data_IF_076249937591
#
_entry.id   IF_076249937591
#
_cell.length_a   1.000
_cell.length_b   1.000
_cell.length_c   1.000
_cell.angle_alpha   90.00
_cell.angle_beta   90.00
_cell.angle_gamma   90.00
#
_symmetry.space_group_name_H-M   'P 1'
#
loop_
_entity.id
_entity.type
_entity.pdbx_description
1 polymer ?
#
# COMPACT_ATOMS: atom_id res chain seq x y z
N UNK A 1 -23.17 47.00 -15.08
CA UNK A 1 -22.53 46.23 -14.26
C UNK A 1 -22.97 44.66 -14.17
N UNK A 2 -22.59 44.09 -15.00
CA UNK A 2 -22.54 42.73 -15.39
C UNK A 2 -21.34 41.87 -16.10
N UNK A 3 -20.34 42.85 -16.46
CA UNK A 3 -19.00 42.96 -17.55
C UNK A 3 -17.78 42.22 -16.75
N UNK A 4 -17.57 42.54 -15.27
CA UNK A 4 -16.20 42.68 -14.71
C UNK A 4 -16.57 41.41 -13.94
N UNK A 5 -17.71 41.14 -13.68
CA UNK A 5 -17.48 39.47 -12.57
C UNK A 5 -17.20 38.09 -13.44
N UNK A 6 -17.57 38.23 -14.60
CA UNK A 6 -17.78 37.34 -15.52
C UNK A 6 -16.44 36.90 -16.35
N UNK A 7 -15.52 37.94 -16.23
CA UNK A 7 -14.28 37.57 -16.42
C UNK A 7 -13.47 37.08 -15.69
N UNK A 8 -13.35 37.36 -14.25
CA UNK A 8 -12.41 36.78 -13.51
C UNK A 8 -12.66 35.55 -12.98
N UNK A 9 -14.07 35.16 -12.69
CA UNK A 9 -14.84 33.79 -12.87
C UNK A 9 -14.00 32.85 -14.02
N UNK A 10 -14.04 32.90 -14.88
CA UNK A 10 -13.52 32.16 -16.29
C UNK A 10 -12.18 32.27 -15.89
N UNK A 11 -11.05 33.40 -15.28
CA UNK A 11 -9.90 33.33 -15.13
C UNK A 11 -9.01 32.49 -14.55
N UNK A 12 -9.94 32.26 -13.33
CA UNK A 12 -9.43 31.87 -11.70
C UNK A 12 -10.14 30.05 -12.09
N UNK A 13 -11.26 29.75 -13.04
CA UNK A 13 -11.31 28.11 -13.79
C UNK A 13 -10.29 27.95 -14.51
N UNK A 14 -9.43 28.76 -15.32
CA UNK A 14 -8.60 28.60 -16.43
C UNK A 14 -7.42 28.07 -15.25
N UNK A 15 -6.81 27.63 -14.88
CA UNK A 15 -5.84 26.68 -13.72
C UNK A 15 -5.74 25.76 -12.84
N UNK A 16 -6.11 24.58 -14.14
CA UNK A 16 -5.47 23.41 -12.85
C UNK A 16 -5.34 22.26 -14.04
N UNK A 17 -5.01 22.26 -14.95
CA UNK A 17 -4.61 20.91 -16.05
C UNK A 17 -3.78 21.64 -16.76
N UNK A 18 -2.82 22.08 -16.36
CA UNK A 18 -1.68 22.39 -17.55
C UNK A 18 -0.18 21.32 -17.01
N UNK A 19 -0.61 20.31 -16.36
CA UNK A 19 0.51 19.53 -16.33
C UNK A 19 1.24 18.53 -17.49
N UNK A 20 2.12 18.65 -17.91
CA UNK A 20 2.85 17.79 -18.42
C UNK A 20 2.10 15.99 -18.64
N UNK A 21 1.58 15.37 -19.42
CA UNK A 21 0.76 14.13 -18.98
C UNK A 21 1.89 13.37 -18.34
N UNK A 22 2.80 13.04 -18.27
CA UNK A 22 3.93 12.12 -17.76
C UNK A 22 4.32 12.68 -15.81
N UNK A 23 4.11 14.10 -15.77
CA UNK A 23 3.82 14.90 -14.68
C UNK A 23 2.60 14.38 -13.62
N UNK A 24 1.74 14.79 -14.98
CA UNK A 24 0.63 13.91 -13.59
C UNK A 24 0.71 12.65 -13.17
N UNK A 25 0.86 12.03 -14.60
CA UNK A 25 1.51 10.34 -13.97
C UNK A 25 2.02 10.14 -12.72
N UNK A 26 3.81 10.91 -12.69
CA UNK A 26 4.13 10.75 -11.45
C UNK A 26 3.50 11.56 -10.09
N UNK A 27 2.49 12.04 -10.12
CA UNK A 27 2.31 12.52 -9.54
C UNK A 27 0.98 11.63 -8.60
N UNK A 28 0.00 11.57 -9.62
CA UNK A 28 -0.62 10.30 -9.31
C UNK A 28 -0.13 9.17 -8.87
N UNK A 29 0.86 8.55 -9.33
CA UNK A 29 1.67 7.09 -8.58
C UNK A 29 2.02 7.83 -7.39
N UNK A 30 2.52 8.89 -6.71
CA UNK A 30 3.15 8.84 -5.65
C UNK A 30 1.49 9.32 -4.86
N UNK A 31 0.68 10.26 -5.16
CA UNK A 31 -0.24 10.17 -4.31
C UNK A 31 -0.99 8.83 -4.11
N UNK A 32 -1.20 7.58 -5.07
CA UNK A 32 -1.36 6.45 -4.51
C UNK A 32 -0.72 5.55 -4.16
N UNK A 33 0.92 6.00 -3.91
CA UNK A 33 1.60 5.22 -2.98
C UNK A 33 1.42 5.19 -1.47
N UNK A 34 1.20 6.86 -1.54
CA UNK A 34 0.68 7.17 -0.29
C UNK A 34 -0.97 7.10 0.60
N UNK A 35 -1.63 6.89 -0.50
CA UNK A 35 -3.15 6.48 -0.07
C UNK A 35 -3.36 5.31 0.14
N UNK A 36 -2.32 4.18 -0.66
CA UNK A 36 -2.65 2.66 -0.68
C UNK A 36 -1.86 2.20 0.64
N UNK A 37 -0.96 2.57 0.83
CA UNK A 37 0.16 2.91 2.21
C UNK A 37 -0.77 2.89 3.28
N UNK A 38 -1.81 3.56 3.42
CA UNK A 38 -2.51 4.53 4.56
C UNK A 38 -3.48 3.28 4.73
N UNK A 39 -4.42 2.76 3.67
CA UNK A 39 -5.43 1.72 3.29
C UNK A 39 -4.91 0.60 3.55
N UNK A 40 -3.63 0.02 3.47
CA UNK A 40 -3.69 -1.01 4.06
C UNK A 40 -3.59 -1.65 5.73
N UNK A 41 -3.85 0.04 6.51
CA UNK A 41 -3.48 -0.21 7.93
C UNK A 41 -5.37 -0.46 8.42
N UNK A 42 -6.09 -0.29 7.07
CA UNK A 42 -7.69 -0.34 7.70
C UNK A 42 -7.91 -2.13 8.01
N UNK A 43 -7.32 -2.93 7.82
CA UNK A 43 -7.39 -4.43 8.00
C UNK A 43 -7.10 -4.67 9.46
N UNK A 44 -6.33 -3.70 10.33
CA UNK A 44 -6.03 -4.28 11.40
C UNK A 44 -6.82 -4.05 12.23
N UNK A 45 -7.04 -5.20 13.12
CA UNK A 45 -8.47 -5.00 14.44
C UNK A 45 -8.74 -3.86 15.27
N UNK A 46 -6.98 -3.37 15.83
CA UNK A 46 -6.90 -2.41 16.94
C UNK A 46 -6.38 -1.65 16.36
N UNK A 47 -6.22 -0.21 17.22
CA UNK A 47 -4.88 1.18 16.75
C UNK A 47 -4.01 0.63 17.20
N UNK A 48 -3.92 -0.43 18.25
CA UNK A 48 -2.89 -0.99 19.10
C UNK A 48 -1.86 -1.56 18.05
N UNK A 49 -2.39 -1.90 17.09
CA UNK A 49 -1.39 -2.80 16.33
C UNK A 49 -1.17 -2.19 15.07
N UNK A 50 -0.92 -1.02 15.01
CA UNK A 50 -0.56 -0.25 13.64
C UNK A 50 0.91 -0.35 13.88
N UNK A 51 1.39 -0.79 12.89
CA UNK A 51 2.96 -1.39 13.00
C UNK A 51 3.67 -0.98 11.23
N UNK A 52 4.36 -0.09 10.97
CA UNK A 52 5.11 0.05 9.69
C UNK A 52 6.07 -1.10 9.65
N UNK A 53 6.20 -1.84 8.81
CA UNK A 53 7.61 -2.77 7.91
C UNK A 53 7.94 -2.40 6.68
N UNK A 54 9.19 -2.81 6.33
CA UNK A 54 9.94 -2.69 5.01
C UNK A 54 9.17 -3.76 4.36
N UNK A 55 8.29 -4.54 4.46
CA UNK A 55 7.68 -5.32 3.96
C UNK A 55 6.27 -5.18 3.27
N UNK A 56 5.60 -4.13 4.32
CA UNK A 56 4.46 -3.30 3.69
C UNK A 56 4.67 -2.13 2.45
N UNK A 57 6.55 -1.94 2.34
CA UNK A 57 7.03 -0.43 1.76
C UNK A 57 7.17 -1.82 0.48
N UNK A 58 7.72 -2.89 0.41
CA UNK A 58 8.09 -3.63 -0.42
C UNK A 58 6.70 -3.73 -1.38
N UNK A 59 5.69 -3.69 -0.88
CA UNK A 59 4.63 -4.68 -1.40
C UNK A 59 4.09 -3.83 -1.94
N UNK A 60 4.04 -2.12 -1.33
CA UNK A 60 3.34 -1.07 -2.47
C UNK A 60 4.26 -0.93 -2.99
N UNK A 61 5.20 -1.11 -3.19
CA UNK A 61 6.35 -0.57 -4.03
C UNK A 61 5.58 -1.45 -5.66
N UNK A 62 5.90 -2.88 -5.31
CA UNK A 62 5.00 -3.53 -6.50
C UNK A 62 3.90 -3.12 -6.99
N UNK A 63 3.20 -2.98 -6.26
CA UNK A 63 1.67 -2.56 -6.92
C UNK A 63 2.04 -1.01 -7.48
N UNK A 64 2.65 -0.22 -7.01
CA UNK A 64 2.73 0.94 -7.76
C UNK A 64 3.38 0.79 -9.41
N UNK A 65 4.72 -0.30 -9.25
CA UNK A 65 5.15 -0.56 -10.56
C UNK A 65 4.52 -1.44 -11.20
N UNK A 66 3.45 -2.21 -10.97
CA UNK A 66 2.63 -3.04 -11.60
C UNK A 66 1.48 -1.72 -12.24
N UNK A 67 1.02 -1.18 -11.61
CA UNK A 67 0.20 0.27 -11.71
C UNK A 67 0.78 0.76 -12.86
N UNK A 68 2.21 1.39 -12.54
CA UNK A 68 2.77 2.20 -14.05
C UNK A 68 2.51 1.78 -15.37
N UNK A 69 2.73 0.13 -14.92
CA UNK A 69 2.75 -0.39 -16.40
C UNK A 69 1.39 -0.36 -17.11
N UNK A 70 0.21 -1.05 -16.50
CA UNK A 70 -0.81 -0.74 -16.59
C UNK A 70 -1.42 0.20 -17.19
N UNK A 71 -1.30 1.39 -16.62
CA UNK A 71 -1.86 3.16 -17.06
C UNK A 71 -1.01 3.30 -18.52
N UNK A 72 0.26 3.06 -18.84
CA UNK A 72 1.31 3.15 -19.61
C UNK A 72 0.70 2.01 -20.87
N UNK A 73 0.32 0.92 -20.56
CA UNK A 73 -0.52 0.27 -21.73
C UNK A 73 -1.53 0.44 -22.00
N UNK A 74 -2.42 1.09 -21.50
CA UNK A 74 -4.02 0.88 -21.81
C UNK A 74 -4.81 2.46 -21.91
N UNK A 75 -3.46 3.74 -21.46
CA UNK A 75 -3.70 5.05 -22.12
C UNK A 75 -2.64 5.85 -22.47
N UNK A 76 -2.22 4.36 -23.94
CA UNK A 76 -1.28 4.95 -24.69
C UNK A 76 -0.97 6.21 -25.61
N UNK A 77 -2.55 6.46 -25.33
CA UNK A 77 -2.84 8.12 -26.72
C UNK A 77 -2.52 9.06 -25.79
N UNK A 78 -2.36 9.01 -24.46
CA UNK A 78 -2.32 10.45 -23.90
C UNK A 78 -0.66 10.35 -23.55
N UNK A 79 0.37 9.49 -24.08
CA UNK A 79 1.67 9.62 -23.62
C UNK A 79 2.53 9.70 -25.10
N UNK A 80 2.78 10.55 -25.77
CA UNK A 80 3.06 10.71 -27.36
C UNK A 80 4.37 10.69 -27.58
N UNK A 81 5.57 10.63 -25.86
CA UNK A 81 6.91 10.40 -26.17
C UNK A 81 7.12 8.63 -26.29
N UNK A 82 7.20 8.44 -27.46
CA UNK A 82 7.56 6.42 -27.64
C UNK A 82 8.75 6.28 -26.68
N UNK A 83 9.93 6.93 -26.90
CA UNK A 83 11.35 7.14 -26.06
C UNK A 83 11.16 7.21 -24.48
N UNK A 84 10.60 8.07 -23.70
CA UNK A 84 9.84 7.98 -22.44
C UNK A 84 8.80 6.90 -22.22
N UNK A 85 7.94 6.29 -23.27
CA UNK A 85 7.39 5.17 -22.43
C UNK A 85 8.05 3.80 -22.65
N UNK A 86 8.87 3.38 -23.45
CA UNK A 86 9.84 2.33 -23.19
C UNK A 86 10.65 2.77 -22.19
N UNK A 87 11.34 3.49 -21.87
CA UNK A 87 12.25 3.96 -20.63
C UNK A 87 10.90 4.04 -19.27
N UNK A 88 10.46 4.49 -19.54
CA UNK A 88 9.19 3.95 -18.04
C UNK A 88 8.68 2.53 -18.20
N UNK A 89 8.05 1.88 -19.00
CA UNK A 89 8.00 0.67 -19.19
C UNK A 89 9.45 -0.31 -18.88
N UNK A 90 10.48 0.04 -19.08
CA UNK A 90 11.22 -0.89 -18.74
C UNK A 90 11.67 -0.66 -17.37
N UNK A 91 11.75 0.32 -17.12
CA UNK A 91 12.02 0.54 -15.51
C UNK A 91 11.19 0.20 -14.62
N UNK A 92 9.53 0.14 -15.04
CA UNK A 92 8.09 -0.61 -14.42
C UNK A 92 8.42 -1.86 -14.02
N UNK A 93 9.74 -2.83 -15.05
CA UNK A 93 9.25 -4.32 -15.26
C UNK A 93 10.57 -4.39 -14.48
N UNK A 94 11.48 -3.71 -14.33
CA UNK A 94 12.47 -3.60 -13.19
C UNK A 94 12.18 -3.45 -11.97
N UNK A 95 11.57 -2.47 -11.69
CA UNK A 95 11.48 -2.52 -10.18
C UNK A 95 10.42 -3.33 -9.74
N UNK A 96 9.50 -4.33 -10.73
CA UNK A 96 8.87 -5.29 -9.97
C UNK A 96 9.62 -6.73 -10.10
N UNK A 97 10.25 -6.82 -10.57
CA UNK A 97 11.72 -7.63 -10.39
C UNK A 97 12.23 -7.48 -9.07
N UNK A 98 12.72 -6.10 -8.53
CA UNK A 98 13.34 -5.85 -7.47
C UNK A 98 12.45 -6.05 -6.52
N UNK A 99 11.23 -5.40 -6.49
CA UNK A 99 10.72 -5.69 -5.26
C UNK A 99 9.79 -6.71 -5.01
N UNK A 100 9.36 -7.73 -6.47
CA UNK A 100 9.70 -9.15 -6.06
C UNK A 100 10.52 -9.50 -5.18
N UNK A 101 11.82 -9.87 -5.48
CA UNK A 101 13.05 -10.34 -4.97
C UNK A 101 12.98 -9.43 -3.55
N UNK A 102 12.69 -8.47 -3.36
CA UNK A 102 12.89 -7.91 -2.07
C UNK A 102 11.73 -8.79 -0.99
N UNK A 103 10.34 -9.14 -1.74
CA UNK A 103 9.28 -9.28 -1.04
C UNK A 103 9.74 -10.99 -0.42
N UNK A 104 10.35 -11.75 -2.00
CA UNK A 104 10.50 -12.78 -1.24
C UNK A 104 11.34 -13.79 -0.90
N UNK A 105 12.36 -12.48 -0.81
CA UNK A 105 13.83 -12.98 0.02
C UNK A 105 13.59 -12.02 1.57
N UNK A 106 13.05 -11.44 2.03
CA UNK A 106 12.66 -10.68 2.96
C UNK A 106 14.19 -9.61 3.32
N UNK A 107 14.53 -8.81 2.64
CA UNK A 107 15.86 -7.85 2.67
C UNK A 107 15.44 -7.49 3.40
N UNK A 108 16.31 -7.28 4.87
CA UNK A 108 16.37 -5.95 5.09
C UNK A 108 15.69 -6.42 6.54
N UNK A 109 14.62 -7.54 6.48
CA UNK A 109 13.71 -7.90 7.71
C UNK A 109 14.33 -8.37 8.89
N UNK A 110 14.78 -7.63 9.84
CA UNK A 110 15.76 -8.13 11.04
C UNK A 110 14.63 -8.37 11.95
N UNK A 111 14.77 -8.74 13.48
CA UNK A 111 13.89 -8.83 14.15
C UNK A 111 12.68 -7.98 14.48
N UNK A 112 13.16 -6.71 14.69
CA UNK A 112 11.80 -5.52 15.01
C UNK A 112 11.54 -5.41 14.19
N UNK A 113 11.77 -5.76 12.83
CA UNK A 113 10.97 -5.30 11.44
C UNK A 113 9.75 -6.79 11.31
N UNK A 114 10.45 -7.93 11.38
CA UNK A 114 9.54 -8.94 11.17
C UNK A 114 8.62 -8.44 12.34
N UNK A 115 8.80 -8.73 13.48
CA UNK A 115 7.70 -8.13 14.92
C UNK A 115 6.92 -6.79 14.03
N UNK A 116 7.18 -6.00 14.09
CA UNK A 116 6.63 -5.06 13.09
C UNK A 116 5.36 -5.11 11.96
N UNK A 117 5.66 -6.54 11.06
CA UNK A 117 5.09 -6.59 10.31
C UNK A 117 4.03 -8.00 10.69
N UNK A 118 4.47 -8.77 11.59
CA UNK A 118 3.36 -10.15 12.16
C UNK A 118 2.23 -9.58 12.75
N UNK A 119 2.60 -8.46 14.09
CA UNK A 119 1.59 -7.52 14.67
C UNK A 119 -0.04 -7.43 13.43
N UNK A 120 0.15 -6.76 12.43
CA UNK A 120 -0.70 -6.28 12.09
C UNK A 120 -1.03 -7.53 10.73
N UNK A 121 -0.47 -8.33 10.86
CA UNK A 121 -0.89 -9.52 9.96
C UNK A 121 -1.91 -10.35 10.84
N UNK A 122 -1.71 -10.88 12.06
CA UNK A 122 -1.74 -11.27 13.06
C UNK A 122 -3.68 -10.56 13.69
N UNK A 123 -3.39 -9.36 13.38
CA UNK A 123 -4.49 -8.37 13.92
C UNK A 123 -5.71 -8.60 12.90
N UNK A 124 -5.14 -8.71 11.66
CA UNK A 124 -6.40 -8.77 10.32
C UNK A 124 -6.70 -10.18 10.40
N UNK A 125 -5.88 -11.20 10.60
CA UNK A 125 -6.57 -12.53 10.73
C UNK A 125 -7.69 -12.51 11.94
N UNK A 126 -7.57 -11.81 12.83
CA UNK A 126 -8.59 -11.64 14.21
C UNK A 126 -9.32 -11.52 13.49
N UNK A 127 -9.51 -10.12 13.10
CA UNK A 127 -10.82 -9.07 12.21
C UNK A 127 -11.06 -9.63 11.55
N UNK A 128 -10.76 -10.73 10.26
CA UNK A 128 -11.36 -11.60 9.03
C UNK A 128 -12.37 -12.77 10.26
N UNK A 129 -11.65 -13.23 11.04
CA UNK A 129 -12.37 -14.30 11.82
C UNK A 129 -13.47 -13.53 12.62
N UNK A 130 -13.45 -12.55 13.01
CA UNK A 130 -14.75 -12.00 14.13
C UNK A 130 -15.77 -11.06 13.18
N UNK A 131 -15.37 -10.47 11.97
CA UNK A 131 -16.67 -10.32 10.81
C UNK A 131 -16.72 -11.24 9.88
N UNK A 132 -16.51 -12.18 9.95
CA UNK A 132 -17.14 -13.55 8.98
C UNK A 132 -18.18 -13.89 9.38
N UNK A 133 -19.34 -13.91 8.31
CA UNK A 133 -20.47 -15.06 9.03
C UNK A 133 -20.43 -16.26 8.35
N UNK A 134 -19.22 -17.40 9.31
CA UNK A 134 -19.24 -18.31 9.36
C UNK A 134 -20.53 -19.30 9.59
N UNK A 135 -20.96 -20.65 8.88
CA UNK A 135 -21.66 -21.52 9.23
C UNK A 135 -21.38 -23.06 9.37
N UNK A 136 -20.29 -23.10 8.90
CA UNK A 136 -20.13 -24.05 9.43
C UNK A 136 -19.38 -24.37 10.62
N UNK A 137 -19.63 -25.28 11.48
CA UNK A 137 -19.29 -25.55 12.96
C UNK A 137 -18.13 -25.92 13.33
N UNK A 138 -16.95 -26.16 12.20
CA UNK A 138 -15.46 -26.71 12.55
C UNK A 138 -15.26 -25.44 11.98
N UNK A 139 -15.46 -24.34 11.14
CA UNK A 139 -14.59 -23.59 10.61
C UNK A 139 -15.04 -22.37 11.84
N UNK A 140 -15.98 -22.28 12.83
CA UNK A 140 -16.47 -21.68 13.73
C UNK A 140 -15.05 -21.77 14.85
N UNK A 141 -15.39 -23.04 14.95
CA UNK A 141 -14.24 -23.78 16.05
C UNK A 141 -13.05 -23.03 16.27
N UNK A 142 -12.27 -23.36 14.65
CA UNK A 142 -11.24 -22.78 13.89
C UNK A 142 -10.62 -21.81 14.19
N UNK A 143 -12.02 -20.79 14.00
CA UNK A 143 -11.71 -19.42 13.92
C UNK A 143 -11.60 -19.15 15.51
N UNK A 144 -12.12 -19.44 16.59
CA UNK A 144 -12.01 -19.38 18.36
C UNK A 144 -10.74 -19.78 18.36
N UNK A 145 -9.95 -20.57 17.35
CA UNK A 145 -8.12 -20.73 18.44
C UNK A 145 -7.57 -20.05 17.57
N UNK A 146 -7.51 -19.68 16.23
CA UNK A 146 -7.07 -18.83 15.65
C UNK A 146 -7.31 -17.43 16.45
N UNK A 147 -8.30 -16.97 16.78
CA UNK A 147 -8.67 -15.16 17.52
C UNK A 147 -7.56 -15.71 18.78
N UNK A 148 -7.93 -16.85 19.77
CA UNK A 148 -7.18 -16.86 21.22
C UNK A 148 -6.02 -16.99 20.36
N UNK A 149 -5.48 -18.10 19.73
CA UNK A 149 -3.62 -17.98 19.49
C UNK A 149 -3.04 -16.84 19.19
N UNK A 150 -3.70 -16.02 18.17
CA UNK A 150 -2.52 -14.79 17.30
C UNK A 150 -3.11 -13.66 18.48
N UNK A 151 -4.48 -13.53 19.30
CA UNK A 151 -4.16 -12.62 20.42
C UNK A 151 -3.03 -12.77 21.53
N UNK A 152 -2.83 -14.01 21.42
CA UNK A 152 -1.50 -13.99 22.52
C UNK A 152 -0.34 -14.29 21.93
N UNK A 153 -0.16 -14.41 20.76
CA UNK A 153 1.07 -14.06 19.94
C UNK A 153 1.45 -12.60 19.57
N UNK A 154 0.50 -12.05 19.60
CA UNK A 154 0.40 -10.43 19.61
C UNK A 154 1.28 -9.97 20.59
N UNK A 155 0.92 -10.20 22.08
CA UNK A 155 0.97 -9.49 23.00
C UNK A 155 2.39 -10.22 23.39
N UNK A 156 3.19 -11.26 22.77
CA UNK A 156 4.52 -11.92 23.06
C UNK A 156 4.84 -11.12 22.15
N UNK A 157 4.47 -10.53 20.77
CA UNK A 157 5.43 -10.01 20.08
C UNK A 157 5.72 -8.27 20.70
N UNK A 158 4.93 -7.81 21.08
CA UNK A 158 4.74 -6.46 21.60
C UNK A 158 5.64 -6.49 22.63
N UNK A 159 5.93 -7.31 23.47
CA UNK A 159 7.02 -7.80 24.62
C UNK A 159 8.10 -7.77 24.74
N UNK A 160 8.36 -8.74 23.10
CA UNK A 160 9.60 -8.54 22.63
C UNK A 160 10.31 -7.27 22.03
N UNK A 161 9.29 -6.70 21.44
CA UNK A 161 9.87 -5.38 20.83
C UNK A 161 10.09 -4.22 21.77
N UNK A 162 9.72 -4.54 22.86
CA UNK A 162 10.23 -4.08 24.37
C UNK A 162 11.88 -4.24 25.03
N UNK A 163 12.03 -5.26 23.96
CA UNK A 163 13.48 -6.21 24.93
C UNK A 163 14.32 -5.09 24.19
N UNK A 164 15.50 -4.84 24.91
CA UNK A 164 16.80 -3.95 24.68
C UNK A 164 17.64 -5.27 23.76
N UNK A 165 17.77 -6.46 23.74
CA UNK A 165 18.91 -7.25 22.63
C UNK A 165 17.97 -7.49 21.46
N UNK A 166 17.48 -6.99 20.33
CA UNK A 166 16.65 -6.93 19.77
C UNK A 166 17.76 -6.77 18.25
N UNK A 167 18.89 -6.13 18.47
CA UNK A 167 19.44 -5.10 17.15
C UNK A 167 20.00 -6.12 16.50
#
# INVERSE_FOLDING_TARGET
MKSTYDSKSKSEMKSKSGMKPYITLLVSLLISYVVMFAIMFSRVNEWSNLFISLNQVYMTGLMISTMLIIMLLTMGSMFTNKTLNVVLLASGVSLILMFWTLVRNQVGVGNQMFLRSMIPHHAAAILVCQQSSLTNPRIEELCVEIVQTQKEEIRIMKELMETPDLS
#
